data_IF_541047352639
#
_entry.id   IF_541047352639
#
_cell.length_a   1.000
_cell.length_b   1.000
_cell.length_c   1.000
_cell.angle_alpha   90.00
_cell.angle_beta   90.00
_cell.angle_gamma   90.00
#
_symmetry.space_group_name_H-M   'P 1'
#
loop_
_entity.id
_entity.type
_entity.pdbx_description
1 polymer ?
#
# COMPACT_ATOMS: atom_id res chain seq x y z
N UNK A 1 41.64 -38.81 39.04
CA UNK A 1 41.86 -38.84 40.07
C UNK A 1 41.90 -37.29 40.54
N UNK A 2 40.50 -36.67 40.63
CA UNK A 2 40.23 -36.07 42.22
C UNK A 2 40.26 -35.08 42.23
N UNK A 3 39.65 -34.07 43.30
CA UNK A 3 38.33 -34.50 43.52
C UNK A 3 37.74 -32.71 44.02
N UNK A 4 36.73 -32.27 43.21
CA UNK A 4 35.60 -31.75 43.83
C UNK A 4 35.55 -30.86 45.29
N UNK A 5 35.46 -29.48 45.50
CA UNK A 5 34.50 -29.07 46.67
C UNK A 5 33.71 -27.89 45.84
N UNK A 6 32.91 -28.29 45.85
CA UNK A 6 31.31 -27.68 46.64
C UNK A 6 31.70 -27.13 47.69
N UNK A 7 30.91 -25.57 47.66
CA UNK A 7 30.90 -25.29 49.02
C UNK A 7 29.21 -24.31 49.04
N UNK A 8 28.34 -24.61 49.98
CA UNK A 8 26.81 -24.46 49.91
C UNK A 8 26.48 -23.17 50.88
N UNK A 9 25.45 -22.24 50.33
CA UNK A 9 24.27 -21.65 51.69
C UNK A 9 24.70 -20.68 51.91
N UNK A 10 24.21 -19.41 52.03
CA UNK A 10 23.60 -18.97 53.14
C UNK A 10 22.15 -17.90 52.26
N UNK A 11 20.95 -18.20 52.73
CA UNK A 11 19.62 -17.49 52.92
C UNK A 11 20.21 -16.00 53.48
N UNK A 12 18.88 -15.32 52.45
CA UNK A 12 18.00 -14.29 53.08
C UNK A 12 16.85 -14.26 52.51
N UNK A 13 15.58 -14.35 52.97
CA UNK A 13 14.44 -14.32 52.98
C UNK A 13 14.59 -12.49 53.31
N UNK A 14 13.60 -11.80 52.67
CA UNK A 14 13.11 -10.62 53.23
C UNK A 14 12.73 -9.58 51.87
N UNK A 15 11.80 -9.01 52.12
CA UNK A 15 10.82 -8.70 51.23
C UNK A 15 9.81 -8.68 50.11
N UNK A 16 9.06 -8.71 50.82
CA UNK A 16 7.49 -8.64 50.16
C UNK A 16 6.54 -7.44 50.00
N UNK A 17 7.03 -6.77 49.07
CA UNK A 17 6.52 -5.58 48.99
C UNK A 17 4.93 -5.30 48.79
N UNK A 18 4.46 -5.02 49.43
CA UNK A 18 2.89 -4.80 49.51
C UNK A 18 2.13 -4.49 48.09
N UNK A 19 1.67 -5.31 47.69
CA UNK A 19 1.18 -4.68 46.59
C UNK A 19 0.13 -3.47 46.40
N UNK A 20 0.58 -2.97 45.78
CA UNK A 20 -0.71 -1.54 45.20
C UNK A 20 -1.82 -1.64 44.46
N UNK A 21 -3.01 -1.47 45.45
CA UNK A 21 -4.02 -1.86 44.83
C UNK A 21 -4.42 -0.42 43.53
N UNK A 22 -3.82 -0.58 42.59
CA UNK A 22 -3.99 0.09 41.52
C UNK A 22 -5.30 0.41 41.01
N UNK A 23 -6.67 1.06 41.83
CA UNK A 23 -8.08 1.32 41.57
C UNK A 23 -7.82 1.97 40.35
N UNK A 24 -8.40 1.99 39.22
CA UNK A 24 -8.57 2.53 37.47
C UNK A 24 -9.05 3.59 37.84
N UNK A 25 -8.83 4.38 37.08
CA UNK A 25 -9.59 6.39 37.16
C UNK A 25 -10.55 4.87 36.54
N UNK A 26 -12.08 5.25 37.00
CA UNK A 26 -13.04 5.12 36.44
C UNK A 26 -13.69 6.35 35.59
N UNK A 27 -13.13 6.06 33.80
CA UNK A 27 -13.23 6.65 32.95
C UNK A 27 -14.59 6.84 32.41
N UNK A 28 -15.57 8.05 33.01
CA UNK A 28 -16.92 8.10 32.69
C UNK A 28 -16.55 8.00 31.14
N UNK A 29 -17.65 7.09 30.86
CA UNK A 29 -18.08 6.77 29.43
C UNK A 29 -19.47 7.96 29.36
N UNK A 30 -18.33 9.31 28.96
CA UNK A 30 -19.33 10.56 28.21
C UNK A 30 -19.58 10.09 26.89
N UNK A 31 -21.07 9.74 27.07
CA UNK A 31 -22.25 9.51 25.63
C UNK A 31 -22.59 11.31 25.20
N UNK A 32 -22.19 11.32 23.72
CA UNK A 32 -22.13 12.48 23.25
C UNK A 32 -23.42 13.00 23.40
N UNK A 33 -24.10 13.55 24.30
CA UNK A 33 -25.07 14.16 24.48
C UNK A 33 -25.22 15.10 22.57
N UNK A 34 -25.97 14.98 21.60
CA UNK A 34 -26.24 15.54 20.79
C UNK A 34 -27.32 16.14 21.45
N UNK A 35 -26.92 17.14 21.26
CA UNK A 35 -27.97 18.70 21.66
C UNK A 35 -27.41 19.58 21.26
N UNK A 36 -27.60 19.94 20.25
CA UNK A 36 -28.42 21.44 19.77
C UNK A 36 -27.52 22.89 20.64
N UNK A 37 -26.41 23.44 20.21
CA UNK A 37 -26.31 24.83 20.47
C UNK A 37 -25.95 25.71 18.99
N UNK A 38 -27.15 26.29 18.63
CA UNK A 38 -27.12 27.22 17.34
C UNK A 38 -26.75 28.37 18.55
N UNK A 39 -25.48 28.63 18.67
CA UNK A 39 -25.13 30.10 19.30
C UNK A 39 -25.14 30.98 18.22
N UNK A 40 -25.66 32.21 17.95
CA UNK A 40 -25.67 33.02 17.28
C UNK A 40 -24.45 33.73 17.65
N UNK A 41 -23.67 33.32 16.05
CA UNK A 41 -21.95 34.39 15.74
C UNK A 41 -22.67 35.02 14.44
N UNK A 42 -23.03 36.04 14.55
CA UNK A 42 -23.09 37.03 13.15
C UNK A 42 -21.78 37.78 12.93
N UNK A 43 -21.02 36.84 12.18
CA UNK A 43 -20.18 37.18 11.41
C UNK A 43 -19.96 36.51 10.36
N UNK A 44 -20.85 37.56 9.06
CA UNK A 44 -21.16 36.92 7.77
C UNK A 44 -20.04 35.55 7.17
N UNK A 45 -20.44 34.50 7.13
CA UNK A 45 -19.52 33.86 6.30
C UNK A 45 -20.52 32.57 5.44
N UNK A 46 -21.20 34.18 4.58
CA UNK A 46 -22.38 32.77 3.59
C UNK A 46 -21.56 32.49 2.83
N UNK A 47 -21.06 30.97 3.06
CA UNK A 47 -20.58 29.85 1.86
C UNK A 47 -22.43 29.25 1.67
N UNK A 48 -22.56 29.69 -0.02
CA UNK A 48 -23.56 29.12 -0.38
C UNK A 48 -24.12 27.57 0.33
N UNK A 49 -25.07 26.99 1.01
CA UNK A 49 -24.95 25.78 0.90
C UNK A 49 -24.89 24.50 -0.32
N UNK A 50 -24.74 25.05 -1.56
CA UNK A 50 -25.03 25.00 -2.97
C UNK A 50 -23.56 24.30 -2.86
N UNK A 51 -22.58 25.08 -2.47
CA UNK A 51 -21.28 24.66 -2.55
C UNK A 51 -20.95 23.92 -1.55
N UNK A 52 -21.20 23.71 -0.51
CA UNK A 52 -21.14 22.22 0.43
C UNK A 52 -21.50 20.83 -0.38
N UNK A 53 -23.05 20.89 -0.80
CA UNK A 53 -23.27 19.84 -1.52
C UNK A 53 -22.74 19.44 -2.67
N UNK A 54 -22.15 20.29 -3.74
CA UNK A 54 -21.34 20.21 -4.91
C UNK A 54 -20.13 19.90 -4.86
N UNK A 55 -19.65 19.99 -3.30
CA UNK A 55 -17.89 19.15 -3.09
C UNK A 55 -18.32 18.01 -2.48
N UNK A 56 -19.53 17.19 -1.94
CA UNK A 56 -19.41 15.93 -1.65
C UNK A 56 -20.04 15.26 -2.80
N UNK A 57 -20.29 15.89 -3.49
CA UNK A 57 -21.26 15.41 -5.07
C UNK A 57 -19.74 15.12 -5.59
N UNK A 58 -18.71 15.44 -5.83
CA UNK A 58 -17.32 15.82 -6.39
C UNK A 58 -16.66 14.53 -6.07
N UNK A 59 -17.04 14.64 -4.60
CA UNK A 59 -16.02 13.50 -4.18
C UNK A 59 -16.49 11.89 -4.59
N UNK A 60 -18.05 11.92 -4.58
CA UNK A 60 -18.71 10.61 -4.25
C UNK A 60 -18.41 10.21 -6.18
N UNK A 61 -18.55 11.10 -7.49
CA UNK A 61 -18.10 11.26 -8.10
C UNK A 61 -17.13 10.42 -8.22
N UNK A 62 -15.50 11.00 -7.83
CA UNK A 62 -14.74 10.57 -8.02
C UNK A 62 -14.20 9.21 -7.18
N UNK A 63 -14.57 9.15 -6.37
CA UNK A 63 -14.80 7.72 -5.92
C UNK A 63 -15.35 6.96 -6.53
N UNK A 64 -16.99 6.76 -7.09
CA UNK A 64 -17.09 6.11 -7.82
C UNK A 64 -16.50 5.30 -9.41
N UNK A 65 -15.57 6.73 -10.17
CA UNK A 65 -14.59 6.36 -11.14
C UNK A 65 -13.51 5.55 -10.59
N UNK A 66 -13.28 5.38 -9.69
CA UNK A 66 -11.89 5.15 -8.52
C UNK A 66 -12.49 3.61 -8.91
N UNK A 67 -13.94 3.36 -8.29
CA UNK A 67 -14.21 1.81 -7.72
C UNK A 67 -14.86 1.60 -9.42
N UNK A 68 -14.76 1.84 -10.18
CA UNK A 68 -15.52 1.19 -11.68
C UNK A 68 -14.17 1.14 -12.21
N UNK A 69 -12.93 1.85 -12.14
CA UNK A 69 -11.92 1.35 -12.98
C UNK A 69 -10.91 0.38 -12.44
N UNK A 70 -10.82 0.09 -10.92
CA UNK A 70 -10.63 -0.93 -10.13
C UNK A 70 -11.22 -2.33 -10.84
N UNK A 71 -12.54 -2.66 -10.57
CA UNK A 71 -13.48 -3.54 -10.91
C UNK A 71 -13.78 -3.96 -12.33
N UNK A 72 -13.19 -2.87 -13.36
CA UNK A 72 -12.89 -3.48 -14.74
C UNK A 72 -11.61 -4.06 -14.81
N UNK A 73 -10.50 -3.35 -14.10
CA UNK A 73 -9.14 -3.67 -14.06
C UNK A 73 -9.19 -5.55 -13.21
N UNK A 74 -9.88 -5.63 -12.33
CA UNK A 74 -10.36 -7.06 -11.81
C UNK A 74 -10.60 -8.13 -13.08
N UNK A 75 -11.89 -7.26 -13.75
CA UNK A 75 -12.43 -8.04 -14.58
C UNK A 75 -11.46 -8.57 -16.08
N UNK A 76 -10.40 -7.45 -15.88
CA UNK A 76 -9.50 -7.74 -17.26
C UNK A 76 -7.86 -9.05 -16.77
N UNK A 77 -8.09 -8.96 -15.31
CA UNK A 77 -6.49 -9.92 -14.90
C UNK A 77 -7.27 -11.34 -14.80
N UNK A 78 -8.88 -11.10 -13.85
CA UNK A 78 -9.34 -12.82 -14.32
C UNK A 78 -9.91 -13.39 -16.06
N UNK A 79 -10.10 -12.39 -16.31
CA UNK A 79 -9.94 -13.03 -18.09
C UNK A 79 -8.63 -13.27 -18.90
N UNK A 80 -7.64 -12.74 -18.05
CA UNK A 80 -6.36 -13.13 -18.52
C UNK A 80 -5.85 -14.03 -17.78
N UNK A 81 -6.12 -14.65 -16.76
CA UNK A 81 -5.98 -15.93 -16.08
C UNK A 81 -6.54 -17.26 -16.61
N UNK A 82 -7.84 -17.02 -17.26
CA UNK A 82 -8.55 -17.84 -17.82
C UNK A 82 -8.60 -18.11 -19.01
N UNK A 83 -7.73 -17.60 -19.98
CA UNK A 83 -7.21 -17.44 -21.30
C UNK A 83 -6.00 -18.26 -21.21
N UNK A 84 -5.36 -18.65 -20.32
CA UNK A 84 -4.11 -19.34 -20.47
C UNK A 84 -2.93 -19.52 -21.51
N UNK A 85 -3.37 -18.05 -22.16
CA UNK A 85 -2.16 -17.81 -23.02
C UNK A 85 -1.03 -17.14 -22.61
N UNK A 86 -0.89 -17.09 -21.36
CA UNK A 86 0.72 -17.26 -20.94
C UNK A 86 0.74 -17.19 -19.23
N UNK A 87 1.74 -17.84 -19.18
CA UNK A 87 2.13 -18.73 -17.58
C UNK A 87 2.35 -17.69 -16.89
N UNK A 88 1.54 -17.14 -15.81
CA UNK A 88 1.87 -16.10 -14.64
C UNK A 88 2.61 -16.62 -14.25
N UNK A 89 3.76 -16.19 -13.52
CA UNK A 89 4.25 -15.50 -12.27
C UNK A 89 3.84 -15.59 -11.31
N UNK A 90 3.49 -16.22 -10.19
CA UNK A 90 3.06 -16.14 -8.90
C UNK A 90 4.34 -15.36 -8.19
N UNK A 91 3.81 -14.69 -6.75
CA UNK A 91 4.94 -14.23 -5.80
C UNK A 91 5.64 -14.87 -5.48
N UNK A 92 5.56 -15.94 -4.89
CA UNK A 92 6.67 -17.23 -4.42
C UNK A 92 7.77 -17.72 -5.43
N UNK A 93 6.93 -17.60 -6.92
CA UNK A 93 8.16 -18.11 -7.66
C UNK A 93 9.04 -16.96 -8.07
N UNK A 94 8.93 -15.26 -7.69
CA UNK A 94 9.69 -14.62 -8.32
C UNK A 94 10.24 -14.25 -7.02
N UNK A 95 9.81 -14.44 -6.01
CA UNK A 95 10.93 -14.37 -4.81
C UNK A 95 11.90 -15.38 -5.05
N UNK A 96 11.75 -16.63 -4.94
CA UNK A 96 11.83 -17.75 -4.89
C UNK A 96 13.35 -17.96 -6.19
N UNK A 97 13.13 -16.80 -7.48
CA UNK A 97 14.06 -16.95 -8.55
C UNK A 97 14.98 -15.53 -8.13
N UNK A 98 14.60 -14.67 -7.23
CA UNK A 98 15.40 -13.32 -7.00
C UNK A 98 16.38 -14.05 -5.74
N UNK A 99 15.73 -14.44 -5.04
CA UNK A 99 16.91 -14.89 -3.90
C UNK A 99 17.45 -16.02 -3.75
N UNK A 100 17.48 -16.99 -5.15
CA UNK A 100 18.20 -18.63 -4.80
C UNK A 100 19.50 -17.79 -4.88
N UNK A 101 20.68 -18.75 -4.13
CA UNK A 101 20.09 -19.80 -3.55
C UNK A 101 20.07 -18.96 -2.43
N UNK A 102 19.27 -18.42 -1.54
CA UNK A 102 19.21 -17.95 -0.64
C UNK A 102 17.87 -17.68 -0.12
N UNK A 103 17.11 -18.73 0.63
CA UNK A 103 15.99 -18.78 0.97
C UNK A 103 15.39 -18.71 2.50
N UNK A 104 16.04 -17.71 3.56
CA UNK A 104 16.22 -17.81 4.80
C UNK A 104 16.68 -16.66 5.22
N UNK A 105 16.30 -15.35 4.39
CA UNK A 105 16.46 -14.03 4.75
C UNK A 105 16.71 -13.73 6.37
N UNK A 106 17.01 -13.47 7.01
CA UNK A 106 16.51 -12.73 8.60
C UNK A 106 15.31 -11.94 8.88
N UNK A 107 15.18 -11.14 7.78
CA UNK A 107 14.77 -9.52 7.40
C UNK A 107 13.38 -9.66 6.30
N UNK A 108 12.52 -9.34 6.62
CA UNK A 108 11.40 -9.00 5.91
C UNK A 108 10.92 -7.57 5.22
N UNK A 109 10.49 -6.93 3.96
CA UNK A 109 9.56 -5.80 3.86
C UNK A 109 8.23 -6.24 4.42
N UNK A 110 7.47 -5.08 4.76
CA UNK A 110 6.22 -4.67 5.35
C UNK A 110 5.93 -3.29 4.90
N UNK A 111 4.19 -3.66 3.67
CA UNK A 111 3.85 -2.22 3.31
C UNK A 111 3.06 -1.95 3.92
N UNK A 112 3.00 -0.26 4.26
CA UNK A 112 1.37 0.06 4.80
C UNK A 112 0.76 0.32 3.59
N UNK A 113 1.11 1.13 2.67
CA UNK A 113 0.40 1.75 1.04
C UNK A 113 0.52 0.53 0.51
N UNK A 114 -0.69 0.34 -0.23
CA UNK A 114 -0.62 -0.12 -1.45
C UNK A 114 -0.22 0.16 -2.96
N UNK A 115 0.14 -0.18 -3.72
CA UNK A 115 -0.06 0.05 -4.99
C UNK A 115 -1.56 0.87 -5.77
N UNK A 116 -1.51 2.07 -6.54
CA UNK A 116 -2.93 2.63 -7.17
C UNK A 116 -3.30 1.18 -8.28
N UNK A 117 -4.77 0.79 -8.08
CA UNK A 117 -5.37 -0.05 -8.57
C UNK A 117 -6.85 0.63 -9.72
N UNK A 118 -6.44 0.37 -10.91
CA UNK A 118 -5.34 0.66 -11.93
C UNK A 118 -4.18 1.86 -11.64
N UNK A 119 -3.22 1.21 -12.09
CA UNK A 119 -2.31 2.79 -12.00
C UNK A 119 -2.46 3.39 -13.61
N UNK A 120 -1.89 4.47 -13.47
CA UNK A 120 -1.82 5.54 -14.82
C UNK A 120 -0.15 5.82 -14.98
N UNK A 121 -0.31 5.92 -16.11
CA UNK A 121 1.16 5.81 -17.06
C UNK A 121 1.57 7.82 -16.54
N UNK A 122 2.67 8.08 -16.04
CA UNK A 122 3.00 8.83 -15.74
C UNK A 122 2.73 9.68 -14.36
N UNK A 123 1.74 9.02 -14.06
CA UNK A 123 1.43 9.55 -12.34
C UNK A 123 1.96 8.90 -11.14
N UNK A 124 2.30 9.44 -10.47
CA UNK A 124 3.36 9.56 -9.38
C UNK A 124 2.32 8.68 -8.49
N UNK A 125 3.23 7.76 -7.63
CA UNK A 125 2.51 7.21 -6.41
C UNK A 125 3.66 6.90 -5.47
N UNK A 126 3.27 6.65 -4.04
CA UNK A 126 3.89 6.50 -2.65
C UNK A 126 3.63 5.20 -2.20
N UNK A 127 4.81 4.76 -2.11
CA UNK A 127 4.99 3.51 -1.41
C UNK A 127 5.80 3.67 0.26
N UNK A 128 5.34 3.30 1.08
CA UNK A 128 5.45 3.51 2.52
C UNK A 128 5.93 2.35 3.20
N UNK A 129 6.65 1.34 3.83
CA UNK A 129 7.04 0.61 4.73
C UNK A 129 8.05 0.67 5.37
N UNK A 130 7.95 -0.95 5.91
CA UNK A 130 9.17 -1.20 7.65
C UNK A 130 10.12 -2.58 6.97
N UNK A 131 11.03 -2.28 7.39
CA UNK A 131 11.98 -3.49 7.99
C UNK A 131 11.35 -4.36 9.05
N UNK A 132 10.57 -5.80 8.42
CA UNK A 132 10.25 -6.68 10.02
C UNK A 132 11.56 -7.89 10.43
N UNK A 133 11.52 -8.26 11.58
CA UNK A 133 12.46 -9.45 11.50
C UNK A 133 11.66 -10.77 11.61
N UNK A 134 12.01 -11.74 11.71
CA UNK A 134 11.13 -13.40 11.45
C UNK A 134 10.26 -13.72 12.72
N UNK A 135 10.39 -12.51 13.59
CA UNK A 135 9.46 -12.68 14.64
C UNK A 135 8.26 -11.48 14.36
N UNK A 136 8.08 -10.78 13.20
CA UNK A 136 6.87 -9.83 13.00
C UNK A 136 7.61 -8.42 13.88
N UNK A 137 8.65 -8.06 14.34
CA UNK A 137 9.24 -6.42 14.84
C UNK A 137 9.73 -5.73 14.33
N UNK A 138 9.36 -4.37 13.82
CA UNK A 138 9.77 -3.38 13.29
C UNK A 138 10.99 -2.97 13.96
N UNK A 139 12.05 -3.56 12.68
CA UNK A 139 13.63 -3.30 13.09
C UNK A 139 14.21 -2.74 12.66
N UNK A 140 15.86 -1.74 13.23
CA UNK A 140 16.99 -0.96 12.75
C UNK A 140 17.84 -2.09 12.36
N UNK A 141 17.99 -1.90 10.31
CA UNK A 141 19.21 -2.45 10.73
C UNK A 141 20.25 -1.80 10.87
N UNK A 142 21.65 -2.53 11.28
CA UNK A 142 22.94 -1.82 11.86
C UNK A 142 23.33 -0.79 10.96
N UNK A 143 23.64 -1.59 9.45
CA UNK A 143 23.83 -1.24 8.91
C UNK A 143 23.04 0.14 6.77
N UNK A 144 23.01 0.83 6.68
CA UNK A 144 22.14 1.40 5.94
C UNK A 144 22.08 0.40 4.56
N UNK A 145 20.96 -0.19 3.98
CA UNK A 145 20.75 -1.10 2.79
C UNK A 145 20.04 0.27 1.73
N UNK A 146 20.74 0.11 0.31
CA UNK A 146 20.03 0.77 -0.06
C UNK A 146 19.14 0.02 -0.90
N UNK A 147 17.67 0.48 -1.34
CA UNK A 147 16.71 -0.69 -1.81
C UNK A 147 16.01 0.59 -2.92
N UNK A 148 16.01 -0.57 -4.35
CA UNK A 148 15.37 -0.18 -5.73
C UNK A 148 13.83 -1.17 -5.75
N UNK A 149 13.39 0.14 -6.63
CA UNK A 149 11.71 -0.35 -7.39
C UNK A 149 12.34 -0.90 -8.97
N UNK A 150 11.86 -2.09 -9.19
CA UNK A 150 12.13 -3.09 -10.30
C UNK A 150 10.42 -3.26 -11.14
N UNK A 151 10.14 -3.30 -12.15
CA UNK A 151 9.65 -3.93 -12.95
C UNK A 151 9.96 -5.21 -13.62
N UNK A 152 9.32 -6.23 -13.46
CA UNK A 152 8.92 -7.84 -13.99
C UNK A 152 8.26 -8.09 -14.84
N UNK A 153 8.14 -8.89 -15.64
CA UNK A 153 7.45 -9.36 -16.52
C UNK A 153 6.40 -10.25 -15.69
N UNK A 154 4.97 -10.09 -15.49
CA UNK A 154 4.04 -10.87 -15.11
C UNK A 154 4.01 -12.20 -15.56
N UNK A 155 4.73 -12.72 -16.21
CA UNK A 155 4.75 -14.23 -17.30
C UNK A 155 6.14 -14.78 -17.48
N UNK A 156 6.09 -15.70 -18.03
CA UNK A 156 7.24 -16.76 -17.89
C UNK A 156 8.05 -16.43 -18.85
N UNK A 157 8.94 -15.89 -19.25
CA UNK A 157 10.40 -16.00 -18.70
C UNK A 157 10.62 -14.71 -18.01
N UNK A 158 10.92 -15.06 -16.39
CA UNK A 158 10.82 -14.14 -15.78
C UNK A 158 12.22 -12.98 -16.21
N UNK A 159 11.53 -12.36 -16.23
CA UNK A 159 12.96 -10.72 -16.61
C UNK A 159 12.45 -9.24 -16.52
N UNK A 160 13.29 -8.51 -15.91
CA UNK A 160 13.78 -7.28 -15.56
C UNK A 160 13.11 -6.61 -16.98
N UNK A 161 11.97 -5.70 -16.92
CA UNK A 161 11.83 -4.28 -17.84
C UNK A 161 13.06 -3.23 -16.97
N UNK A 162 13.45 -2.77 -18.00
CA UNK A 162 14.12 -1.33 -17.50
C UNK A 162 13.25 -0.04 -18.63
N UNK A 163 13.61 -0.85 -19.73
CA UNK A 163 12.93 0.39 -20.64
C UNK A 163 11.47 0.26 -20.86
N UNK A 164 10.67 1.36 -21.48
CA UNK A 164 10.15 1.41 -22.51
C UNK A 164 10.29 0.77 -23.62
N UNK A 165 9.08 0.92 -24.60
CA UNK A 165 9.17 0.77 -26.14
C UNK A 165 9.58 1.85 -26.60
N UNK A 166 10.10 2.68 -26.13
CA UNK A 166 10.33 4.10 -26.35
C UNK A 166 11.76 3.93 -26.27
N UNK A 167 12.68 3.03 -25.42
CA UNK A 167 13.88 3.23 -24.84
C UNK A 167 14.38 4.29 -23.95
N UNK A 168 12.66 4.73 -23.38
CA UNK A 168 13.12 5.17 -21.74
C UNK A 168 12.63 4.85 -20.50
N UNK A 169 13.06 4.74 -19.75
CA UNK A 169 13.63 4.15 -18.36
C UNK A 169 11.85 4.33 -18.19
N UNK A 170 11.25 3.01 -17.57
CA UNK A 170 10.25 2.17 -17.40
C UNK A 170 9.96 3.12 -15.54
N UNK A 171 10.18 2.61 -15.04
CA UNK A 171 10.43 3.75 -13.66
C UNK A 171 11.15 5.14 -13.85
N UNK A 172 10.32 5.98 -13.38
CA UNK A 172 10.79 7.45 -13.28
C UNK A 172 10.42 7.97 -11.64
N UNK A 173 11.30 8.71 -11.22
CA UNK A 173 11.43 9.65 -9.78
C UNK A 173 12.20 8.88 -8.68
N UNK A 174 11.84 8.59 -7.48
CA UNK A 174 12.51 8.47 -6.34
C UNK A 174 12.71 6.77 -6.29
N UNK A 175 13.56 6.09 -7.41
CA UNK A 175 13.35 4.48 -7.76
C UNK A 175 14.44 4.22 -6.68
N UNK A 176 15.45 4.99 -6.37
CA UNK A 176 15.71 4.45 -5.28
C UNK A 176 16.05 5.27 -3.82
N UNK A 177 16.62 4.26 -2.49
CA UNK A 177 16.09 5.06 -1.75
C UNK A 177 17.41 4.16 -0.47
N UNK A 178 18.43 4.68 0.39
CA UNK A 178 19.14 4.41 1.16
C UNK A 178 18.86 4.58 2.85
N UNK A 179 18.13 3.32 3.77
CA UNK A 179 17.75 3.03 4.97
C UNK A 179 18.12 2.31 5.81
N UNK A 180 17.93 2.56 7.03
CA UNK A 180 18.28 1.86 8.12
C UNK A 180 16.51 0.93 8.78
N UNK A 181 15.81 1.76 8.63
CA UNK A 181 14.44 1.22 9.13
C UNK A 181 13.44 1.60 8.36
N UNK A 182 12.95 2.30 7.88
CA UNK A 182 11.90 2.87 7.00
C UNK A 182 11.90 3.34 5.80
N UNK A 183 11.24 2.36 4.91
CA UNK A 183 11.09 2.13 3.46
C UNK A 183 10.10 3.64 2.97
N UNK A 184 10.74 4.45 2.54
CA UNK A 184 9.76 5.72 1.50
C UNK A 184 9.92 5.86 0.31
N UNK A 185 9.53 5.08 -0.69
CA UNK A 185 9.39 6.00 -2.46
C UNK A 185 8.57 7.43 -2.00
N UNK A 186 8.70 8.19 -2.23
CA UNK A 186 7.85 9.10 -2.46
C UNK A 186 6.96 9.36 -4.02
N UNK A 187 7.76 9.58 -4.78
CA UNK A 187 7.27 9.86 -6.18
C UNK A 187 7.71 8.73 -7.38
N UNK A 188 7.47 7.27 -7.19
CA UNK A 188 6.87 6.48 -8.35
C UNK A 188 6.26 6.97 -9.56
N UNK A 189 6.84 6.69 -10.43
CA UNK A 189 5.73 7.05 -11.87
C UNK A 189 6.51 5.58 -12.75
N UNK A 190 5.30 4.91 -13.66
CA UNK A 190 5.42 3.78 -14.09
C UNK A 190 5.05 4.66 -16.04
N UNK A 191 6.13 4.29 -16.44
CA UNK A 191 6.09 5.36 -18.13
C UNK A 191 5.30 4.80 -19.21
N UNK A 192 5.17 3.15 -18.97
CA UNK A 192 4.02 2.53 -19.87
C UNK A 192 3.51 1.84 -19.67
N UNK A 193 2.42 1.81 -20.36
CA UNK A 193 0.85 1.00 -20.38
C UNK A 193 1.02 -0.50 -20.23
N UNK A 194 0.53 -0.94 -19.54
CA UNK A 194 0.08 -2.69 -19.43
C UNK A 194 -0.06 -3.20 -20.62
N UNK A 195 -1.21 -2.37 -21.52
CA UNK A 195 -1.58 -2.98 -22.95
C UNK A 195 -0.75 -2.84 -23.81
N UNK A 196 0.84 -2.65 -23.53
CA UNK A 196 1.76 -3.16 -24.74
C UNK A 196 2.63 -4.33 -24.77
N UNK A 197 2.18 -5.10 -22.83
CA UNK A 197 2.84 -6.17 -23.12
C UNK A 197 2.22 -6.94 -22.97
N UNK A 198 2.52 -8.66 -23.42
CA UNK A 198 1.74 -9.43 -23.92
C UNK A 198 0.89 -9.87 -22.61
N UNK A 199 1.38 -10.10 -21.50
CA UNK A 199 0.52 -10.29 -20.01
C UNK A 199 -0.66 -9.35 -19.95
N UNK A 200 -0.42 -8.10 -20.59
CA UNK A 200 -1.21 -6.82 -20.17
C UNK A 200 -0.77 -6.31 -18.25
N UNK A 201 -0.05 -6.72 -17.71
CA UNK A 201 0.24 -6.72 -16.28
C UNK A 201 1.73 -6.50 -16.26
N UNK A 202 2.69 -5.70 -14.82
CA UNK A 202 3.34 -5.89 -14.72
C UNK A 202 3.47 -6.75 -12.96
N UNK A 203 4.58 -7.04 -12.93
CA UNK A 203 5.11 -7.21 -11.53
C UNK A 203 5.82 -5.82 -10.88
N UNK A 204 5.93 -5.23 -9.71
CA UNK A 204 6.77 -4.03 -9.21
C UNK A 204 7.41 -5.15 -8.18
N UNK A 205 8.61 -5.27 -8.03
CA UNK A 205 9.40 -4.99 -7.17
C UNK A 205 10.25 -4.41 -6.34
N UNK A 206 10.61 -4.47 -4.88
CA UNK A 206 11.51 -3.87 -4.41
C UNK A 206 12.36 -4.92 -3.42
N UNK A 207 13.43 -4.42 -3.93
CA UNK A 207 14.70 -5.20 -3.81
C UNK A 207 16.04 -4.79 -2.82
N UNK A 208 16.62 -5.07 -2.13
CA UNK A 208 17.77 -4.44 -1.36
C UNK A 208 18.51 -5.27 -2.05
N UNK A 209 19.67 -4.23 -1.58
CA UNK A 209 20.94 -4.31 -2.77
C UNK A 209 21.84 -5.67 -2.07
N UNK A 210 21.45 -5.87 -0.43
CA UNK A 210 21.57 -7.03 -0.20
C UNK A 210 20.59 -7.91 -0.15
N UNK A 211 20.64 -8.81 -0.79
CA UNK A 211 19.59 -9.84 -0.99
C UNK A 211 19.15 -11.19 0.01
N UNK A 212 20.72 -11.02 0.54
CA UNK A 212 21.28 -11.83 1.42
C UNK A 212 20.21 -11.81 3.20
N UNK A 213 20.02 -10.34 3.22
CA UNK A 213 19.73 -9.48 4.34
C UNK A 213 18.27 -9.46 4.42
N UNK A 214 17.71 -9.04 3.39
CA UNK A 214 16.76 -9.01 3.57
C UNK A 214 15.61 -9.48 2.24
N UNK A 215 14.72 -9.85 2.60
CA UNK A 215 13.57 -10.75 1.50
C UNK A 215 12.99 -9.75 0.62
N UNK A 216 13.03 -9.35 -0.50
CA UNK A 216 12.40 -8.86 -1.59
C UNK A 216 10.72 -8.46 -1.37
N UNK A 217 10.40 -7.56 -1.36
CA UNK A 217 8.61 -7.35 -1.99
C UNK A 217 8.12 -7.45 -2.96
N UNK A 218 6.84 -8.10 -3.12
CA UNK A 218 6.22 -8.37 -5.02
C UNK A 218 5.01 -7.48 -4.74
N UNK A 219 4.64 -6.60 -5.20
CA UNK A 219 3.17 -6.04 -5.51
C UNK A 219 3.34 -6.69 -6.97
N UNK A 220 2.40 -7.79 -7.01
CA UNK A 220 2.19 -8.67 -8.80
C UNK A 220 0.66 -7.82 -9.39
N UNK A 221 0.44 -8.30 -10.37
CA UNK A 221 -0.46 -7.96 -10.96
C UNK A 221 -0.63 -6.40 -11.54
N UNK A 222 0.43 -5.27 -11.58
CA UNK A 222 -0.14 -4.28 -11.71
C UNK A 222 -0.45 -3.60 -13.06
N UNK A 223 -1.83 -3.30 -12.84
CA UNK A 223 -1.89 -2.63 -14.70
C UNK A 223 -1.64 -1.17 -14.86
N UNK A 224 -1.56 -1.06 -15.43
CA UNK A 224 -0.85 0.65 -15.77
C UNK A 224 -1.53 0.99 -16.75
N UNK A 225 -2.62 1.97 -17.19
CA UNK A 225 -3.29 2.35 -17.87
C UNK A 225 -3.15 4.08 -18.45
N UNK A 226 -3.34 4.67 -19.38
CA UNK A 226 -3.31 5.63 -19.95
C UNK A 226 -3.50 7.03 -19.80
N UNK A 227 -5.19 6.88 -19.51
CA UNK A 227 -6.27 7.84 -18.66
C UNK A 227 -6.99 7.70 -17.78
N UNK A 228 -7.48 8.02 -16.84
CA UNK A 228 -8.77 7.59 -16.11
C UNK A 228 -9.99 8.24 -16.77
N UNK A 229 -11.01 7.41 -16.78
CA UNK A 229 -12.37 7.51 -16.92
C UNK A 229 -12.78 8.73 -17.00
N UNK A 230 -13.39 8.83 -17.98
CA UNK A 230 -13.68 10.18 -18.05
C UNK A 230 -14.80 10.61 -17.23
N UNK A 231 -15.31 11.89 -16.42
CA UNK A 231 -16.34 12.05 -15.53
C UNK A 231 -17.52 11.39 -15.92
N UNK A 232 -17.39 13.06 -17.93
CA UNK A 232 -18.29 12.56 -18.83
C UNK A 232 -19.03 11.29 -19.30
N UNK A 233 -17.54 10.20 -19.78
CA UNK A 233 -18.46 9.09 -19.92
C UNK A 233 -19.45 8.18 -18.58
N UNK A 234 -19.02 8.72 -17.22
CA UNK A 234 -19.76 8.17 -16.32
C UNK A 234 -21.22 9.18 -15.54
N UNK A 235 -21.57 10.01 -16.29
CA UNK A 235 -22.53 10.99 -16.59
C UNK A 235 -23.55 10.29 -17.98
N UNK A 236 -23.24 9.64 -18.61
CA UNK A 236 -23.42 8.97 -19.63
C UNK A 236 -24.23 7.74 -19.52
N UNK A 237 -23.77 6.89 -18.74
CA UNK A 237 -24.25 5.57 -18.30
C UNK A 237 -25.08 6.11 -17.25
N UNK A 238 -25.15 6.36 -16.38
CA UNK A 238 -26.16 6.96 -15.23
C UNK A 238 -26.99 8.29 -15.64
N UNK A 239 -27.51 8.07 -16.14
CA UNK A 239 -28.95 8.80 -16.53
C UNK A 239 -28.71 10.23 -15.13
N UNK A 240 -27.78 10.71 -15.43
CA UNK A 240 -28.03 11.72 -14.04
C UNK A 240 -28.79 13.07 -13.55
N UNK A 241 -29.39 13.39 -15.20
CA UNK A 241 -30.36 14.28 -15.59
C UNK A 241 -31.35 13.62 -14.51
N UNK A 242 -31.50 12.37 -14.95
CA UNK A 242 -32.81 12.08 -13.76
C UNK A 242 -32.85 12.27 -12.66
N UNK A 243 -31.45 12.13 -12.24
CA UNK A 243 -31.07 11.91 -10.35
C UNK A 243 -31.22 13.52 -10.15
N UNK A 244 -30.61 14.46 -10.60
CA UNK A 244 -31.23 15.82 -10.73
C UNK A 244 -32.20 16.30 -10.42
N UNK A 245 -33.07 15.88 -11.54
CA UNK A 245 -34.68 16.24 -11.63
C UNK A 245 -35.27 15.27 -10.98
N UNK A 246 -35.04 14.31 -9.73
CA UNK A 246 -35.30 13.62 -8.95
C UNK A 246 -35.52 14.32 -7.22
N UNK A 247 -33.72 15.13 -7.18
CA UNK A 247 -33.50 15.58 -6.05
C UNK A 247 -33.98 17.22 -6.21
N UNK A 248 -34.29 17.81 -7.10
CA UNK A 248 -35.21 18.81 -7.35
C UNK A 248 -36.35 18.76 -7.04
N UNK A 249 -37.12 17.67 -7.33
CA UNK A 249 -38.62 17.46 -6.93
C UNK A 249 -38.89 16.77 -5.78
N UNK A 250 -38.22 16.93 -4.53
CA UNK A 250 -37.96 16.71 -3.45
C UNK A 250 -38.24 18.02 -2.76
N UNK A 251 -38.72 18.79 -2.89
CA UNK A 251 -38.91 20.23 -2.34
C UNK A 251 -40.36 20.33 -2.18
#
# INVERSE_FOLDING_TARGET
>A
MSDSQENNLSTSLNGFKSFAVFSPPQTQIVVPQFISNLSKSSAAINKPISTLLGQELSNLLVNLEKKIDAEKTDKIIEKMKATNKCKLVSNITLIEHLCYPYQKQPFKLIFHTDIPHPAYKGKCFTLRGNIIDRNNNIVILDEPIQFRAVIYNAEHPIKTIDLTRYNEKIIKGNTVIETLSNIYFRKLMIMEVSSYHPSKMFNLVILADDMNKVEPFVFSKLVVKWTKLNPYEIRKKFKFDEFYNFLGNLK
#
